data_IF_990529387396
#
_entry.id   IF_990529387396
#
_cell.length_a   1.000
_cell.length_b   1.000
_cell.length_c   1.000
_cell.angle_alpha   90.00
_cell.angle_beta   90.00
_cell.angle_gamma   90.00
#
_symmetry.space_group_name_H-M   'P 1'
#
loop_
_entity.id
_entity.type
_entity.pdbx_description
1 polymer ?
#
# COMPACT_ATOMS: atom_id res chain seq x y z
N UNK A 1 -25.66 13.48 18.28
CA UNK A 1 -25.66 13.57 16.53
C UNK A 1 -23.73 13.44 15.99
N UNK A 2 -23.96 12.29 16.08
CA UNK A 2 -21.96 11.76 15.95
C UNK A 2 -22.25 11.87 14.45
N UNK A 3 -21.05 13.14 14.10
CA UNK A 3 -20.61 13.16 12.60
C UNK A 3 -19.62 11.80 12.69
N UNK A 4 -19.91 10.97 11.62
CA UNK A 4 -19.49 9.89 10.99
C UNK A 4 -18.41 10.78 10.77
N UNK A 5 -16.78 10.89 10.66
CA UNK A 5 -15.62 10.79 9.82
C UNK A 5 -15.33 10.50 8.65
N UNK A 6 -16.49 10.62 7.80
CA UNK A 6 -15.94 9.96 6.37
C UNK A 6 -14.88 9.71 5.84
N UNK A 7 -13.81 9.17 6.28
CA UNK A 7 -12.36 9.05 6.01
C UNK A 7 -12.52 8.26 4.38
N UNK A 8 -12.73 9.61 3.75
CA UNK A 8 -13.03 8.64 2.28
C UNK A 8 -11.36 8.58 1.60
N UNK A 9 -10.60 7.39 1.82
CA UNK A 9 -9.06 6.66 1.76
C UNK A 9 -9.57 7.13 0.34
N UNK A 10 -8.76 7.69 -0.72
CA UNK A 10 -8.32 7.47 -1.80
C UNK A 10 -7.33 6.63 -2.24
N UNK A 11 -8.03 5.58 -3.05
CA UNK A 11 -7.04 4.26 -3.31
C UNK A 11 -5.88 5.34 -4.24
N UNK A 12 -4.82 4.99 -4.37
CA UNK A 12 -3.29 5.72 -5.03
C UNK A 12 -2.94 4.84 -6.48
N UNK A 13 -2.98 3.29 -6.08
CA UNK A 13 -2.54 2.39 -6.20
C UNK A 13 -2.23 0.55 -5.90
N UNK A 14 -2.18 -0.31 -6.55
CA UNK A 14 -2.06 -1.37 -6.05
C UNK A 14 -0.55 -2.31 -6.94
N UNK A 15 0.10 -3.06 -6.52
CA UNK A 15 1.29 -4.04 -6.71
C UNK A 15 0.80 -4.80 -6.51
N UNK A 16 1.11 -6.19 -7.37
CA UNK A 16 0.97 -7.30 -7.16
C UNK A 16 2.19 -8.30 -7.35
N UNK A 17 3.44 -7.92 -6.90
CA UNK A 17 4.64 -8.44 -7.32
C UNK A 17 5.83 -7.76 -5.62
N UNK A 18 6.79 -8.19 -6.04
CA UNK A 18 7.67 -7.55 -4.85
C UNK A 18 8.30 -5.91 -4.46
N UNK A 19 7.48 -5.11 -4.10
CA UNK A 19 8.01 -3.74 -3.90
C UNK A 19 9.34 -3.90 -3.57
N UNK A 20 9.64 -2.32 -3.98
CA UNK A 20 11.03 -2.34 -4.19
C UNK A 20 11.46 -1.67 -2.73
N UNK A 21 12.30 -2.33 -2.13
CA UNK A 21 12.99 -1.97 -0.69
C UNK A 21 12.59 -2.93 0.47
N UNK A 22 13.35 -3.54 1.55
CA UNK A 22 13.70 -4.30 2.43
C UNK A 22 12.65 -4.03 3.73
N UNK A 23 12.31 -2.81 3.61
CA UNK A 23 11.57 -2.05 4.77
C UNK A 23 10.16 -2.73 4.69
N UNK A 24 9.63 -3.19 3.79
CA UNK A 24 8.34 -4.01 3.21
C UNK A 24 8.04 -4.83 3.63
N UNK A 25 9.28 -5.77 4.02
CA UNK A 25 9.49 -7.08 3.90
C UNK A 25 9.34 -7.54 6.12
N UNK A 26 9.68 -6.47 5.94
CA UNK A 26 9.28 -6.70 7.74
C UNK A 26 8.36 -6.99 8.84
N UNK A 27 7.95 -7.82 9.74
CA UNK A 27 7.63 -8.01 10.47
C UNK A 27 6.68 -7.29 11.37
N UNK A 28 7.19 -6.01 11.15
CA UNK A 28 6.45 -4.73 11.75
C UNK A 28 6.21 -3.67 11.26
N UNK A 29 4.70 -3.52 11.36
CA UNK A 29 4.40 -2.15 10.17
C UNK A 29 4.09 -1.10 11.20
N UNK A 30 3.49 -0.23 11.08
CA UNK A 30 2.95 0.99 11.96
C UNK A 30 4.58 2.33 11.72
N UNK A 31 5.21 1.86 10.54
CA UNK A 31 6.02 2.55 10.07
C UNK A 31 5.67 3.76 9.34
N UNK A 32 6.57 5.16 9.60
CA UNK A 32 6.37 6.42 8.55
C UNK A 32 7.41 5.86 7.46
N UNK A 33 7.04 5.49 6.40
CA UNK A 33 8.21 5.79 5.32
C UNK A 33 8.19 6.59 4.32
N UNK A 34 8.91 7.15 3.53
CA UNK A 34 9.37 7.14 2.03
C UNK A 34 9.41 6.26 1.44
N UNK A 35 7.65 6.88 0.21
CA UNK A 35 7.76 5.89 -0.31
C UNK A 35 7.36 6.77 -1.83
N UNK A 36 8.08 6.11 -2.95
CA UNK A 36 8.11 6.44 -4.36
C UNK A 36 7.20 5.47 -5.16
N UNK A 37 6.43 5.80 -6.23
CA UNK A 37 5.61 5.26 -6.71
C UNK A 37 5.20 5.62 -8.28
N UNK A 38 4.76 4.38 -9.24
CA UNK A 38 4.66 4.79 -10.45
C UNK A 38 4.05 4.19 -11.24
N UNK A 39 2.94 5.07 -12.44
CA UNK A 39 2.27 4.46 -12.87
C UNK A 39 2.05 3.36 -14.00
N UNK A 40 1.77 2.49 -14.29
CA UNK A 40 2.10 1.26 -15.88
C UNK A 40 1.42 1.33 -16.82
N UNK A 41 2.08 1.50 -17.82
CA UNK A 41 0.56 1.31 -19.22
C UNK A 41 -0.20 0.31 -19.48
N UNK A 42 -0.62 -0.83 -18.06
CA UNK A 42 -1.50 -1.17 -17.71
C UNK A 42 -2.77 -0.33 -17.18
N UNK A 43 -2.18 0.41 -16.55
CA UNK A 43 -3.44 1.82 -15.91
C UNK A 43 -4.26 1.27 -14.67
N UNK A 44 -5.05 2.07 -14.42
CA UNK A 44 -5.88 1.83 -13.34
C UNK A 44 -6.02 0.54 -12.58
N UNK A 45 -6.22 0.23 -11.67
CA UNK A 45 -4.81 0.78 -10.40
C UNK A 45 -3.42 0.21 -10.13
N UNK A 46 -2.90 -0.20 -11.49
CA UNK A 46 -1.78 -0.47 -11.42
C UNK A 46 -0.72 0.22 -11.12
N UNK A 47 0.23 0.05 -10.47
CA UNK A 47 1.15 0.67 -9.94
C UNK A 47 2.46 0.06 -9.53
N UNK A 48 3.75 0.42 -9.72
CA UNK A 48 4.97 0.12 -9.35
C UNK A 48 5.08 0.98 -8.22
N UNK A 49 5.64 0.81 -6.89
CA UNK A 49 6.18 0.97 -5.50
C UNK A 49 7.12 0.42 -4.53
N UNK A 50 7.85 1.06 -4.15
CA UNK A 50 8.81 0.90 -3.09
C UNK A 50 9.12 2.00 -1.87
N UNK A 51 10.38 1.80 -1.38
CA UNK A 51 11.00 2.79 -0.64
C UNK A 51 12.24 2.90 -1.29
N UNK A 52 12.98 3.98 -1.24
CA UNK A 52 14.65 4.31 -1.27
C UNK A 52 14.42 5.76 -0.80
N UNK A 53 15.72 6.07 -0.12
CA UNK A 53 16.13 7.56 -0.01
C UNK A 53 16.49 8.48 -0.61
N UNK A 54 15.98 8.35 -2.16
CA UNK A 54 15.88 9.12 -3.12
C UNK A 54 15.21 9.12 -4.55
N UNK A 55 14.83 9.32 -5.04
CA UNK A 55 14.12 9.45 -6.51
C UNK A 55 15.30 8.62 -7.23
N UNK A 56 16.24 8.91 -7.32
CA UNK A 56 17.59 8.24 -8.46
C UNK A 56 17.94 6.87 -7.46
N UNK A 57 17.55 6.46 -6.13
CA UNK A 57 17.87 5.68 -5.63
C UNK A 57 17.00 4.17 -6.20
N UNK A 58 15.47 4.71 -6.09
CA UNK A 58 14.42 4.28 -6.58
C UNK A 58 14.68 3.72 -8.16
N UNK A 59 14.72 4.86 -8.78
CA UNK A 59 14.98 4.54 -9.99
C UNK A 59 16.34 3.62 -10.47
N UNK A 60 17.07 3.97 -9.89
CA UNK A 60 18.14 2.83 -10.22
C UNK A 60 17.80 1.04 -10.01
N UNK A 61 16.77 0.98 -8.62
CA UNK A 61 16.44 -0.15 -8.30
C UNK A 61 15.65 -0.99 -9.44
N UNK A 62 14.51 -0.01 -9.85
CA UNK A 62 13.72 -0.06 -10.64
C UNK A 62 14.26 -0.97 -11.85
N UNK A 63 15.44 0.38 -12.43
CA UNK A 63 15.89 -0.42 -13.58
C UNK A 63 16.78 -1.25 -13.50
N UNK A 64 17.31 -2.16 -12.47
CA UNK A 64 17.88 -3.53 -12.24
C UNK A 64 16.93 -4.50 -11.91
N UNK A 65 15.84 -4.42 -11.78
CA UNK A 65 14.88 -5.12 -11.67
C UNK A 65 13.69 -5.63 -13.02
N UNK A 66 14.36 -6.84 -13.92
CA UNK A 66 13.84 -6.86 -15.14
C UNK A 66 12.32 -7.19 -15.27
N UNK A 67 11.96 -7.74 -13.76
CA UNK A 67 10.13 -8.10 -13.45
C UNK A 67 9.78 -6.94 -13.14
N UNK A 68 10.13 -6.34 -12.72
CA UNK A 68 9.46 -4.66 -12.63
C UNK A 68 9.11 -3.85 -13.25
N UNK A 69 10.57 -4.03 -14.72
CA UNK A 69 10.00 -3.31 -15.88
C UNK A 69 9.33 -4.01 -17.24
N UNK A 70 9.23 -5.23 -16.50
CA UNK A 70 7.87 -6.02 -17.68
C UNK A 70 6.65 -5.44 -17.34
N UNK A 71 6.72 -4.46 -16.15
CA UNK A 71 5.08 -4.29 -15.60
C UNK A 71 4.87 -2.66 -16.64
N UNK A 72 5.72 -2.27 -17.20
CA UNK A 72 5.85 -1.21 -18.11
C UNK A 72 5.55 0.24 -17.43
N UNK A 73 6.43 0.36 -16.36
CA UNK A 73 6.29 2.02 -15.91
C UNK A 73 6.42 3.29 -16.59
N UNK A 74 5.55 4.27 -16.47
CA UNK A 74 5.48 4.90 -17.08
C UNK A 74 5.48 6.62 -16.35
N UNK A 75 5.65 7.48 -16.99
CA UNK A 75 6.05 8.64 -16.38
C UNK A 75 7.31 8.80 -15.12
N UNK A 76 7.09 10.14 -14.42
CA UNK A 76 8.03 9.95 -13.17
C UNK A 76 7.46 9.92 -12.29
N UNK A 77 8.85 8.95 -11.23
CA UNK A 77 7.98 8.86 -10.11
C UNK A 77 7.60 9.67 -9.26
N UNK A 78 6.73 9.50 -8.44
CA UNK A 78 5.72 10.39 -7.48
C UNK A 78 6.32 9.89 -6.01
N UNK A 79 6.81 10.88 -5.43
CA UNK A 79 7.32 10.73 -3.56
C UNK A 79 5.94 11.16 -3.25
N UNK A 80 5.38 10.18 -2.14
CA UNK A 80 4.61 10.78 -0.60
C UNK A 80 5.29 10.31 0.33
N UNK A 81 5.20 10.81 1.13
CA UNK A 81 5.15 10.43 3.03
C UNK A 81 4.01 9.10 3.43
N UNK A 82 4.00 7.88 3.56
CA UNK A 82 2.85 7.11 3.95
C UNK A 82 3.65 6.10 5.37
N UNK A 83 2.13 5.79 6.14
CA UNK A 83 2.13 4.73 7.63
C UNK A 83 2.11 3.06 6.69
N UNK A 84 2.94 2.46 6.84
CA UNK A 84 2.98 1.34 6.42
C UNK A 84 2.24 0.55 7.40
N UNK A 85 1.10 -0.33 7.28
CA UNK A 85 0.88 -0.83 8.13
C UNK A 85 0.77 -2.77 7.61
N UNK A 86 0.81 -3.65 8.09
CA UNK A 86 0.54 -4.64 8.07
C UNK A 86 -0.72 -5.74 9.09
N UNK A 87 -1.21 -6.92 8.70
CA UNK A 87 -1.98 -7.18 9.42
C UNK A 87 -2.03 -7.28 10.57
N UNK A 88 -0.72 -7.77 11.05
CA UNK A 88 -0.55 -7.68 12.80
C UNK A 88 -0.40 -6.43 13.14
N UNK A 89 -0.84 -5.34 12.51
CA UNK A 89 -0.51 -3.62 13.50
C UNK A 89 -2.56 -3.47 13.65
N UNK A 90 -3.30 -4.92 13.06
CA UNK A 90 -4.68 -4.44 13.69
C UNK A 90 -5.33 -5.21 14.70
N UNK A 91 -5.98 -4.52 15.55
CA UNK A 91 -6.60 -5.90 16.77
C UNK A 91 -8.00 -6.01 16.35
N UNK A 92 -8.05 -7.11 15.43
CA UNK A 92 -9.33 -7.58 15.32
C UNK A 92 -10.16 -8.35 16.54
N UNK A 93 -9.86 -8.27 17.25
CA UNK A 93 -10.77 -9.12 18.38
C UNK A 93 -12.06 -8.38 18.78
N UNK A 94 -12.11 -7.08 18.45
CA UNK A 94 -13.92 -6.49 18.71
C UNK A 94 -14.18 -7.60 17.62
N UNK A 95 -13.87 -8.06 16.24
CA UNK A 95 -14.93 -8.02 15.11
C UNK A 95 -15.60 -9.56 15.60
N UNK A 96 -14.44 -10.54 16.40
CA UNK A 96 -15.03 -11.46 16.87
C UNK A 96 -16.12 -11.87 17.87
N UNK A 97 -16.08 -10.77 18.57
CA UNK A 97 -17.43 -10.63 19.73
C UNK A 97 -18.75 -10.19 18.98
N UNK A 98 -18.73 -9.96 17.84
CA UNK A 98 -20.23 -9.33 17.19
C UNK A 98 -20.27 -10.88 16.12
N UNK A 99 -20.99 -11.50 16.73
CA UNK A 99 -22.02 -12.64 16.23
C UNK A 99 -23.09 -13.53 16.63
N UNK A 100 -24.65 -13.29 16.56
CA UNK A 100 -25.20 -14.51 16.27
C UNK A 100 -26.17 -14.82 17.57
N UNK A 101 -27.12 -13.85 17.85
CA UNK A 101 -28.41 -13.78 18.52
C UNK A 101 -29.28 -12.89 18.46
N UNK A 102 -29.42 -11.97 17.73
CA UNK A 102 -30.72 -11.29 17.78
C UNK A 102 -31.20 -11.06 15.76
N UNK A 103 -30.92 -12.00 15.19
CA UNK A 103 -31.58 -12.14 13.90
C UNK A 103 -32.81 -13.42 14.23
N UNK A 104 -33.70 -13.41 14.64
CA UNK A 104 -34.42 -14.23 14.34
C UNK A 104 -35.99 -12.68 14.68
N UNK A 105 -36.76 -12.94 14.11
CA UNK A 105 -38.17 -11.75 13.84
C UNK A 105 -39.00 -13.38 14.01
N UNK A 106 -40.28 -12.42 15.49
CA UNK A 106 -40.95 -13.36 16.16
C UNK A 106 -42.34 -13.12 15.19
#
# INVERSE_FOLDING_TARGET
MLAQLGTNFERIGELQDYPIGEVLYLDNGNLELDVYYMETKSGWPWVILGTANSESEFLTQLNDDEDLLRLDPIGEPKHIKATFVIENDFDFSEIENGNAKDLRPE
#
